data_IF_537120813500
#
_entry.id   IF_537120813500
#
_cell.length_a   1.000
_cell.length_b   1.000
_cell.length_c   1.000
_cell.angle_alpha   90.00
_cell.angle_beta   90.00
_cell.angle_gamma   90.00
#
_symmetry.space_group_name_H-M   'P 1'
#
loop_
_entity.id
_entity.type
_entity.pdbx_description
1 polymer ?
#
# COMPACT_ATOMS: atom_id res chain seq x y z
N UNK A 1 -6.78 -10.12 23.12
CA UNK A 1 -7.92 -8.83 23.35
C UNK A 1 -7.13 -7.89 23.14
N UNK A 2 -5.97 -7.61 22.74
CA UNK A 2 -5.39 -6.56 22.07
C UNK A 2 -5.94 -5.99 20.87
N UNK A 3 -5.23 -7.26 19.96
CA UNK A 3 -5.41 -7.12 18.74
C UNK A 3 -7.12 -6.80 17.86
N UNK A 4 -7.82 -7.24 18.73
CA UNK A 4 -9.41 -6.54 18.58
C UNK A 4 -9.13 -5.25 18.48
N UNK A 5 -8.41 -4.61 19.17
CA UNK A 5 -8.55 -3.21 19.89
C UNK A 5 -7.93 -2.32 18.18
N UNK A 6 -7.21 -2.77 17.93
CA UNK A 6 -6.70 -2.14 16.72
C UNK A 6 -7.34 -2.40 15.66
N UNK A 7 -8.12 -3.00 15.26
CA UNK A 7 -9.02 -3.05 13.99
C UNK A 7 -10.14 -1.81 14.11
N UNK A 8 -10.38 -1.18 15.31
CA UNK A 8 -11.15 -0.30 15.45
C UNK A 8 -10.86 1.31 15.72
N UNK A 9 -9.59 0.88 16.03
CA UNK A 9 -8.84 2.45 16.13
C UNK A 9 -9.24 3.13 14.99
N UNK A 10 -9.71 4.53 14.83
CA UNK A 10 -9.76 5.46 13.80
C UNK A 10 -8.39 5.81 13.13
N UNK A 11 -8.46 6.00 11.91
CA UNK A 11 -7.17 6.17 11.57
C UNK A 11 -6.71 7.10 11.81
N UNK A 12 -4.95 7.36 11.77
CA UNK A 12 -4.16 8.70 11.85
C UNK A 12 -4.89 9.45 10.85
N UNK A 13 -5.36 11.15 12.36
CA UNK A 13 -6.01 12.11 11.44
C UNK A 13 -4.85 11.90 9.79
N UNK A 14 -5.75 12.26 8.96
CA UNK A 14 -5.32 12.49 7.83
C UNK A 14 -5.46 11.77 6.44
N UNK A 15 -5.67 10.31 7.02
CA UNK A 15 -6.00 8.50 6.29
C UNK A 15 -7.27 8.86 5.63
N UNK A 16 -7.44 9.35 4.17
CA UNK A 16 -9.09 9.70 3.59
C UNK A 16 -9.70 8.05 3.27
N UNK A 17 -8.39 6.66 3.76
CA UNK A 17 -8.94 5.85 3.82
C UNK A 17 -8.61 4.78 4.83
N UNK A 18 -9.45 3.81 5.01
CA UNK A 18 -9.56 2.75 6.55
C UNK A 18 -8.53 1.90 5.80
N UNK A 19 -8.46 0.75 6.77
CA UNK A 19 -7.61 -0.25 6.56
C UNK A 19 -8.54 -1.51 5.59
N UNK A 20 -9.97 -1.23 6.33
CA UNK A 20 -11.16 -1.88 5.39
C UNK A 20 -11.09 -1.74 3.94
N UNK A 21 -11.07 -0.14 3.62
CA UNK A 21 -11.26 0.15 2.47
C UNK A 21 -9.67 -0.58 1.70
N UNK A 22 -8.75 0.02 2.24
CA UNK A 22 -7.12 -0.61 1.37
C UNK A 22 -7.19 -2.23 1.21
N UNK A 23 -7.94 -3.00 2.17
CA UNK A 23 -7.87 -4.24 1.99
C UNK A 23 -9.06 -4.66 0.84
N UNK A 24 -10.29 -3.77 0.73
CA UNK A 24 -11.25 -4.27 -0.53
C UNK A 24 -10.35 -3.70 -1.73
N UNK A 25 -9.55 -2.47 -2.22
CA UNK A 25 -9.26 -1.93 -3.11
C UNK A 25 -7.79 -3.51 -3.70
N UNK A 26 -7.56 -4.10 -2.74
CA UNK A 26 -6.43 -4.97 -2.80
C UNK A 26 -6.95 -6.17 -3.36
N UNK A 27 -7.92 -6.61 -2.73
CA UNK A 27 -8.73 -7.60 -3.44
C UNK A 27 -9.47 -7.22 -5.09
N UNK A 28 -9.53 -6.32 -5.43
CA UNK A 28 -9.88 -5.95 -6.57
C UNK A 28 -8.70 -5.86 -7.35
N UNK A 29 -7.79 -5.90 -6.67
CA UNK A 29 -6.61 -5.70 -7.84
C UNK A 29 -6.63 -6.79 -8.89
N UNK A 30 -6.35 -6.51 -10.10
CA UNK A 30 -6.14 -7.73 -10.99
C UNK A 30 -4.95 -8.37 -11.26
N UNK A 31 -3.61 -8.15 -10.77
CA UNK A 31 -1.85 -8.00 -10.75
C UNK A 31 -1.39 -7.53 -12.07
N UNK A 32 -2.07 -6.57 -12.73
CA UNK A 32 -1.97 -6.26 -14.14
C UNK A 32 0.02 -5.25 -14.12
N UNK A 33 0.60 -4.84 -12.60
CA UNK A 33 1.62 -4.14 -12.27
C UNK A 33 1.39 -3.16 -12.60
N UNK A 34 0.67 -2.33 -13.72
CA UNK A 34 1.25 -1.08 -14.15
C UNK A 34 1.44 -0.09 -13.28
N UNK A 35 0.46 -0.08 -12.32
CA UNK A 35 0.95 1.04 -10.93
C UNK A 35 2.21 0.98 -10.67
N UNK A 36 3.40 -0.07 -10.66
CA UNK A 36 4.55 0.00 -10.42
C UNK A 36 5.68 0.64 -11.76
N UNK A 37 5.00 -0.17 -12.61
CA UNK A 37 5.67 0.28 -14.57
C UNK A 37 5.54 1.83 -14.38
N UNK A 38 4.21 2.65 -14.32
CA UNK A 38 4.58 3.77 -13.47
C UNK A 38 5.08 4.82 -12.92
N UNK A 39 5.55 4.19 -11.72
CA UNK A 39 6.28 4.32 -10.39
C UNK A 39 7.51 4.99 -10.62
N UNK A 40 7.68 6.64 -10.44
CA UNK A 40 9.27 6.84 -10.11
C UNK A 40 10.01 6.54 -9.14
N UNK A 41 9.79 6.70 -8.34
CA UNK A 41 9.87 5.69 -7.32
C UNK A 41 10.42 4.67 -6.59
N UNK A 42 10.07 3.64 -7.53
CA UNK A 42 10.57 2.12 -8.01
C UNK A 42 11.82 2.32 -8.39
N UNK A 43 13.22 1.98 -7.67
CA UNK A 43 14.51 2.09 -7.86
C UNK A 43 15.19 0.40 -7.71
N UNK A 44 14.14 -0.82 -7.95
CA UNK A 44 14.34 -1.91 -7.62
C UNK A 44 13.16 -2.74 -8.10
N UNK A 45 12.83 -3.64 -8.79
CA UNK A 45 12.54 -4.30 -9.20
C UNK A 45 11.02 -5.45 -7.93
N UNK A 46 9.89 -5.08 -7.67
CA UNK A 46 9.01 -5.81 -7.15
C UNK A 46 7.81 -5.77 -7.69
N UNK A 47 7.16 -7.00 -7.57
CA UNK A 47 5.65 -7.57 -7.83
C UNK A 47 4.74 -6.67 -7.07
N UNK A 48 3.13 -6.73 -7.77
CA UNK A 48 2.01 -5.94 -7.29
C UNK A 48 1.59 -6.90 -6.26
N UNK A 49 1.93 -8.28 -6.34
CA UNK A 49 1.37 -9.40 -5.47
C UNK A 49 2.31 -9.15 -4.18
N UNK A 50 3.78 -9.26 -4.00
CA UNK A 50 4.64 -8.70 -3.08
C UNK A 50 4.36 -7.84 -2.22
N UNK A 51 3.79 -6.84 -2.86
CA UNK A 51 2.89 -5.37 -2.44
C UNK A 51 1.98 -5.42 -1.66
N UNK A 52 1.04 -5.81 -2.38
CA UNK A 52 -0.23 -6.06 -2.04
C UNK A 52 -0.39 -6.68 -0.24
N UNK A 53 0.35 -8.29 -0.41
CA UNK A 53 0.50 -8.93 0.49
C UNK A 53 1.56 -8.51 1.38
N UNK A 54 2.78 -7.09 1.62
CA UNK A 54 3.17 -6.69 3.33
C UNK A 54 2.47 -5.62 3.32
N UNK A 55 1.41 -5.12 2.42
CA UNK A 55 0.50 -3.83 2.89
C UNK A 55 -0.73 -4.02 3.71
N UNK A 56 -1.04 -5.42 3.78
CA UNK A 56 -2.13 -6.03 4.38
C UNK A 56 -1.81 -6.77 5.62
N UNK A 57 -0.53 -8.07 5.05
CA UNK A 57 -0.27 -9.11 5.81
C UNK A 57 1.59 -8.77 5.95
N UNK A 58 1.96 -10.52 6.77
CA UNK A 58 3.16 -10.86 6.77
C UNK A 58 3.79 -10.00 7.33
N UNK A 59 5.59 -10.09 7.40
CA UNK A 59 6.59 -9.32 7.25
C UNK A 59 6.81 -8.26 6.08
N UNK A 60 7.46 -7.21 6.77
CA UNK A 60 7.88 -6.11 5.63
C UNK A 60 9.25 -6.13 4.74
N UNK A 61 9.68 -7.02 4.07
CA UNK A 61 10.96 -7.06 3.36
C UNK A 61 11.82 -5.92 3.30
N UNK A 62 13.03 -6.30 3.23
CA UNK A 62 13.53 -4.62 2.83
C UNK A 62 13.82 -4.08 1.95
N UNK A 63 13.45 -4.91 0.72
CA UNK A 63 13.44 -4.21 -0.60
C UNK A 63 11.78 -3.51 -0.62
N UNK A 64 10.50 -3.89 0.18
CA UNK A 64 9.08 -3.24 0.33
C UNK A 64 9.25 -2.16 1.19
N UNK A 65 10.56 -1.99 2.22
CA UNK A 65 10.25 -1.19 3.10
C UNK A 65 11.05 0.04 2.76
N UNK A 66 12.40 -0.47 1.50
CA UNK A 66 13.04 0.86 0.78
C UNK A 66 12.13 1.11 -0.13
N UNK A 67 11.02 0.53 -0.63
CA UNK A 67 10.18 1.39 -1.96
C UNK A 67 9.15 2.01 -1.39
N UNK A 68 8.32 1.79 0.10
CA UNK A 68 7.93 2.32 1.09
C UNK A 68 8.34 3.47 1.42
N UNK A 69 9.56 3.85 1.92
CA UNK A 69 10.30 4.92 1.98
C UNK A 69 10.64 5.75 1.13
N UNK A 70 10.99 5.79 -0.32
CA UNK A 70 10.96 6.13 -1.65
C UNK A 70 9.69 6.58 -1.73
N UNK A 71 8.38 6.50 -1.81
CA UNK A 71 7.16 6.95 -2.31
C UNK A 71 6.58 7.91 -1.87
N UNK A 72 7.27 9.13 -2.58
CA UNK A 72 6.46 10.70 -2.30
C UNK A 72 5.36 11.01 -2.30
N UNK A 73 4.47 10.16 -2.35
CA UNK A 73 2.81 10.71 -2.73
C UNK A 73 2.62 11.08 -4.00
N UNK A 74 3.17 10.92 -5.28
CA UNK A 74 2.81 11.31 -6.18
C UNK A 74 1.56 11.24 -6.92
N UNK A 75 0.83 10.43 -6.72
CA UNK A 75 0.08 9.67 -7.92
C UNK A 75 0.03 9.21 -8.76
N UNK A 76 1.43 9.11 -9.21
CA UNK A 76 1.66 8.65 -10.76
C UNK A 76 1.16 7.05 -11.07
N UNK A 77 0.61 6.17 -9.58
CA UNK A 77 -0.15 5.02 -10.02
C UNK A 77 -1.56 4.56 -10.14
N UNK A 78 -1.92 6.12 -9.64
CA UNK A 78 -3.48 6.00 -9.92
C UNK A 78 -3.98 6.20 -11.52
N UNK A 79 -3.38 6.78 -12.26
CA UNK A 79 -4.11 7.00 -13.52
C UNK A 79 -4.31 5.59 -14.61
N UNK A 80 -2.64 5.05 -14.23
CA UNK A 80 -2.66 3.91 -15.48
C UNK A 80 -3.39 2.84 -14.72
N UNK A 81 -4.07 2.75 -13.47
CA UNK A 81 -4.54 1.40 -12.70
C UNK A 81 -6.09 0.75 -13.59
N UNK A 82 -6.12 -0.16 -14.85
CA UNK A 82 -7.35 -0.12 -15.19
C UNK A 82 -8.35 -0.58 -14.64
N UNK A 83 -8.64 -0.74 -13.20
CA UNK A 83 -9.70 -0.85 -12.33
C UNK A 83 -9.43 -0.04 -10.96
N UNK A 84 -8.94 1.31 -11.56
CA UNK A 84 -9.58 2.67 -10.73
C UNK A 84 -8.62 2.46 -9.29
N UNK A 85 -7.82 1.63 -9.12
CA UNK A 85 -7.46 1.80 -7.39
C UNK A 85 -6.27 2.71 -7.22
N UNK A 86 -6.63 2.86 -6.03
CA UNK A 86 -5.39 4.25 -5.33
C UNK A 86 -4.35 3.52 -4.35
N UNK A 87 -3.26 3.68 -5.08
CA UNK A 87 -2.17 2.60 -5.20
C UNK A 87 -1.02 3.43 -3.85
N UNK A 88 -1.92 4.59 -4.42
CA UNK A 88 -0.85 5.95 -3.45
C UNK A 88 -1.62 5.91 -1.50
N UNK A 89 -2.59 5.67 -1.75
CA UNK A 89 -3.53 5.34 -0.77
C UNK A 89 -3.05 4.13 0.20
N UNK A 90 -2.72 2.88 -0.57
CA UNK A 90 -2.10 2.05 -0.30
C UNK A 90 -0.82 2.08 0.36
N UNK A 91 0.06 2.59 -0.43
CA UNK A 91 1.67 3.02 -0.01
C UNK A 91 1.55 4.04 1.21
N UNK A 92 0.06 4.55 1.19
CA UNK A 92 0.44 5.45 2.39
C UNK A 92 0.03 4.77 3.98
N UNK A 93 -1.17 3.71 3.55
CA UNK A 93 -0.86 2.61 4.39
C UNK A 93 0.25 1.69 5.26
N UNK A 94 0.82 1.28 4.14
CA UNK A 94 2.37 0.50 4.35
C UNK A 94 3.61 1.34 5.13
N UNK A 95 3.34 2.55 5.10
CA UNK A 95 3.83 3.53 5.41
C UNK A 95 3.69 3.67 7.34
N UNK A 96 2.20 3.70 7.58
CA UNK A 96 1.71 3.55 8.60
C UNK A 96 2.26 2.23 9.49
N UNK A 97 2.22 1.13 9.11
CA UNK A 97 2.63 0.00 8.67
C UNK A 97 3.87 -0.87 9.23
N UNK A 98 5.05 0.37 8.64
CA UNK A 98 6.43 0.46 8.69
C UNK A 98 6.72 0.78 10.25
N UNK A 99 5.73 2.16 10.43
CA UNK A 99 5.90 2.86 11.97
C UNK A 99 5.82 2.03 13.00
N UNK A 100 4.89 0.82 13.01
CA UNK A 100 4.67 0.31 13.92
C UNK A 100 5.44 -1.39 14.08
N UNK A 101 5.83 -1.54 13.21
CA UNK A 101 7.24 -2.35 13.33
C UNK A 101 8.03 -2.16 14.12
#
# INVERSE_FOLDING_TARGET
MRKLLRMFAPPPAGLHKTVSHIAQEINACIGCNECLLACPALSEPITIDVLNHATVHGPITESVAHFARSCYQCGACVPPCPVGLHRDAMMLWLKIRLLQE
#
